data_IF_280928752698
#
_entry.id   IF_280928752698
#
_cell.length_a   1.000
_cell.length_b   1.000
_cell.length_c   1.000
_cell.angle_alpha   90.00
_cell.angle_beta   90.00
_cell.angle_gamma   90.00
#
_symmetry.space_group_name_H-M   'P 1'
#
loop_
_entity.id
_entity.type
_entity.pdbx_description
1 polymer ?
#
# COMPACT_ATOMS: atom_id res chain seq x y z
N UNK A 1 5.88 3.71 9.33
CA UNK A 1 5.59 2.49 7.95
C UNK A 1 4.38 1.94 8.32
N UNK A 2 3.48 1.35 8.10
CA UNK A 2 2.07 0.18 8.08
C UNK A 2 2.21 -0.33 6.69
N UNK A 3 1.51 -1.59 7.42
CA UNK A 3 1.74 -2.91 6.84
C UNK A 3 0.38 -3.28 6.87
N UNK A 4 -0.63 -3.46 5.73
CA UNK A 4 -1.88 -4.10 5.85
C UNK A 4 -1.12 -5.67 4.99
N UNK A 5 -2.00 -7.05 5.54
CA UNK A 5 -2.08 -8.04 5.05
C UNK A 5 -3.34 -8.80 4.69
N UNK A 6 -3.91 -8.06 3.67
CA UNK A 6 -5.29 -7.97 3.48
C UNK A 6 -5.55 -9.94 2.83
N UNK A 7 -6.59 -10.27 3.32
CA UNK A 7 -6.90 -11.70 2.98
C UNK A 7 -8.31 -11.99 2.45
N UNK A 8 -8.74 -12.35 1.44
CA UNK A 8 -10.25 -12.73 1.37
C UNK A 8 -11.24 -13.71 2.25
N UNK A 9 -12.21 -13.43 2.58
CA UNK A 9 -13.22 -14.12 3.61
C UNK A 9 -13.26 -15.15 3.32
N UNK A 10 -14.04 -16.28 3.32
CA UNK A 10 -14.62 -17.36 3.29
C UNK A 10 -16.08 -16.94 2.42
N UNK A 11 -16.88 -16.14 2.88
CA UNK A 11 -18.01 -15.05 1.93
C UNK A 11 -17.54 -14.75 0.92
N UNK A 12 -16.05 -14.37 0.38
CA UNK A 12 -15.60 -13.76 -1.00
C UNK A 12 -16.01 -11.94 -0.30
N UNK A 13 -16.18 -11.64 0.99
CA UNK A 13 -15.73 -10.39 1.57
C UNK A 13 -14.56 -9.71 1.02
N UNK A 14 -13.94 -8.59 0.43
CA UNK A 14 -13.05 -8.13 0.57
C UNK A 14 -13.26 -6.16 0.48
N UNK A 15 -12.42 -5.24 0.53
CA UNK A 15 -12.68 -4.07 0.91
C UNK A 15 -12.21 -3.73 -0.66
N UNK A 16 -13.21 -2.73 -1.60
CA UNK A 16 -12.58 -2.08 -2.25
C UNK A 16 -11.14 -1.42 -2.17
N UNK A 17 -11.33 -0.65 -1.31
CA UNK A 17 -10.10 0.05 -0.85
C UNK A 17 -10.26 0.47 0.65
N UNK A 18 -9.00 -0.28 1.34
CA UNK A 18 -9.55 -0.30 2.87
C UNK A 18 -9.06 1.47 3.32
N UNK A 19 -9.79 1.73 3.63
CA UNK A 19 -9.53 3.34 4.70
C UNK A 19 -8.73 3.59 5.40
N UNK A 20 -8.00 2.58 5.72
CA UNK A 20 -6.70 2.36 7.00
C UNK A 20 -5.64 2.88 5.96
N UNK A 21 -5.78 2.43 4.46
CA UNK A 21 -4.54 2.99 3.42
C UNK A 21 -4.64 3.94 3.26
N UNK A 22 -5.83 4.70 2.61
CA UNK A 22 -5.75 5.96 2.54
C UNK A 22 -5.26 6.90 3.91
N UNK A 23 -5.64 6.77 4.98
CA UNK A 23 -5.18 7.53 5.85
C UNK A 23 -3.55 7.46 6.57
N UNK A 24 -3.44 6.09 6.02
CA UNK A 24 -1.85 5.44 6.56
C UNK A 24 -1.00 6.86 5.40
N UNK A 25 -1.26 6.58 4.28
CA UNK A 25 -0.92 7.35 3.06
C UNK A 25 -0.93 9.08 2.83
N UNK A 26 -2.17 10.17 3.70
CA UNK A 26 -2.60 11.08 4.04
C UNK A 26 -1.02 11.19 5.35
N UNK A 27 -1.25 10.51 6.02
CA UNK A 27 -0.44 10.84 7.45
C UNK A 27 1.47 10.80 6.53
N UNK A 28 1.56 10.60 5.41
CA UNK A 28 2.77 9.94 4.72
C UNK A 28 3.33 8.96 5.49
N UNK A 29 2.65 8.01 5.48
CA UNK A 29 3.68 6.64 5.72
C UNK A 29 3.99 5.95 4.79
N UNK A 30 4.91 5.08 4.53
CA UNK A 30 4.93 3.97 4.11
C UNK A 30 4.08 3.08 3.74
N UNK A 31 3.45 2.70 2.96
CA UNK A 31 2.63 1.37 2.66
C UNK A 31 3.63 0.29 2.32
N UNK A 32 3.08 -1.16 2.90
CA UNK A 32 2.93 -2.40 2.24
C UNK A 32 2.54 -2.76 2.09
N UNK A 33 1.34 -3.20 1.12
CA UNK A 33 -0.29 -4.27 1.29
C UNK A 33 -0.18 -5.08 0.35
N UNK A 34 -0.72 -6.40 0.19
CA UNK A 34 -0.95 -7.06 -0.42
C UNK A 34 -1.93 -6.79 -1.74
N UNK A 35 -1.35 -7.24 -2.97
CA UNK A 35 -2.09 -7.07 -4.23
C UNK A 35 -3.48 -7.88 -3.81
N UNK A 36 -4.24 -7.24 -3.28
CA UNK A 36 -6.06 -7.56 -2.84
C UNK A 36 -7.15 -6.46 -3.06
N UNK A 37 -8.15 -6.96 -3.75
CA UNK A 37 -8.54 -5.57 -3.80
C UNK A 37 -8.66 -5.03 -4.43
N UNK A 38 -9.28 -3.53 -4.77
CA UNK A 38 -8.84 -2.08 -5.29
C UNK A 38 -7.40 -1.66 -4.71
N UNK A 39 -6.88 -2.31 -3.99
CA UNK A 39 -5.86 -1.57 -3.44
C UNK A 39 -4.59 -1.34 -4.28
N UNK A 40 -4.34 -2.32 -5.53
CA UNK A 40 -3.52 -1.98 -7.12
C UNK A 40 -3.84 -0.46 -7.43
N UNK A 41 -5.62 -0.22 -7.44
CA UNK A 41 -5.79 1.17 -7.75
C UNK A 41 -5.33 2.22 -7.10
N UNK A 42 -4.79 2.33 -5.99
CA UNK A 42 -3.98 3.27 -5.05
C UNK A 42 -3.18 3.34 -4.88
N UNK A 43 -2.01 1.80 -5.06
CA UNK A 43 -0.66 1.64 -4.78
C UNK A 43 -0.32 1.11 -6.14
N UNK A 44 0.61 2.38 -6.34
CA UNK A 44 1.50 1.33 -7.68
C UNK A 44 3.31 0.89 -6.76
N UNK A 45 2.80 -0.20 -7.21
CA UNK A 45 4.34 -1.25 -6.72
C UNK A 45 5.77 -0.39 -6.64
N UNK A 46 6.76 -0.21 -5.91
CA UNK A 46 7.91 0.53 -6.32
C UNK A 46 7.70 2.30 -6.15
N UNK A 47 6.85 2.87 -6.26
CA UNK A 47 6.75 4.12 -6.48
C UNK A 47 5.73 5.10 -5.25
N UNK A 48 4.65 4.54 -4.87
CA UNK A 48 4.08 5.03 -3.50
C UNK A 48 3.98 4.28 -2.72
N UNK A 49 4.64 2.88 -2.31
CA UNK A 49 4.16 2.25 -1.56
C UNK A 49 5.05 0.58 -2.50
N UNK A 50 4.78 -0.67 -1.59
CA UNK A 50 5.03 -1.72 -2.28
C UNK A 50 3.78 -2.71 -2.22
N UNK A 51 4.02 -3.48 -2.80
CA UNK A 51 2.50 -4.79 -2.93
C UNK A 51 3.35 -5.78 -3.05
N UNK A 52 2.66 -6.88 -2.48
CA UNK A 52 3.20 -8.57 -2.37
C UNK A 52 2.04 -8.86 -2.54
N UNK A 53 2.16 -10.53 -2.83
CA UNK A 53 1.73 -11.64 -3.81
C UNK A 53 0.81 -12.00 -1.74
N UNK A 54 -0.79 -12.55 -2.28
CA UNK A 54 -1.17 -13.37 -0.86
C UNK A 54 -0.44 -14.65 -0.50
N UNK A 55 -0.02 -14.97 0.61
CA UNK A 55 0.89 -16.01 1.35
C UNK A 55 2.43 -16.06 0.88
N UNK A 56 2.98 -14.75 0.51
CA UNK A 56 4.08 -14.13 0.09
C UNK A 56 4.40 -13.24 1.77
N UNK A 57 4.55 -13.69 2.40
CA UNK A 57 5.33 -13.28 3.69
C UNK A 57 6.84 -13.00 3.42
N UNK A 58 7.62 -13.53 3.00
CA UNK A 58 9.12 -12.99 2.44
C UNK A 58 9.14 -12.18 1.71
N UNK A 59 8.26 -12.18 0.94
CA UNK A 59 8.42 -10.72 0.29
C UNK A 59 7.95 -9.06 0.92
N UNK A 60 7.14 -9.34 2.20
CA UNK A 60 6.82 -9.14 2.72
C UNK A 60 7.91 -8.20 3.86
N UNK A 61 8.91 -9.08 4.33
CA UNK A 61 10.21 -8.95 4.95
C UNK A 61 11.45 -8.21 4.26
N UNK A 62 11.23 -8.68 3.14
CA UNK A 62 12.43 -7.91 2.00
C UNK A 62 12.03 -6.78 1.68
N UNK A 63 10.58 -6.35 1.64
CA UNK A 63 10.24 -4.71 1.01
C UNK A 63 10.78 -4.51 2.61
N UNK A 64 10.30 -4.46 3.53
CA UNK A 64 10.83 -3.89 5.18
C UNK A 64 12.41 -3.62 4.81
N UNK A 65 12.94 -4.88 5.01
CA UNK A 65 14.52 -4.92 4.95
C UNK A 65 15.07 -3.46 4.24
N UNK A 66 14.80 -4.03 3.19
CA UNK A 66 15.01 -2.38 1.62
C UNK A 66 14.89 -1.26 2.19
N UNK A 67 13.52 -1.13 2.79
CA UNK A 67 13.05 0.14 3.51
C UNK A 67 13.70 0.36 4.48
N UNK A 68 14.19 0.15 5.24
CA UNK A 68 14.69 0.16 6.68
C UNK A 68 16.53 0.64 5.77
N UNK A 69 16.87 0.14 4.90
CA UNK A 69 18.42 0.22 4.76
C UNK A 69 18.63 1.94 3.87
N UNK A 70 17.33 1.69 3.09
CA UNK A 70 17.01 3.09 2.10
C UNK A 70 16.40 4.36 2.22
N UNK A 71 17.04 5.38 3.36
CA UNK A 71 16.12 6.72 3.53
C UNK A 71 15.61 7.06 2.71
N UNK A 72 16.57 7.32 1.23
CA UNK A 72 16.16 8.22 0.27
C UNK A 72 14.41 7.50 -0.23
N UNK A 73 14.61 6.45 -0.49
CA UNK A 73 13.45 5.39 -1.11
C UNK A 73 12.37 5.84 0.41
N UNK A 74 12.68 5.39 1.58
CA UNK A 74 11.65 5.85 2.77
C UNK A 74 11.14 7.47 2.17
N UNK A 75 12.03 8.23 2.52
CA UNK A 75 11.34 9.90 2.24
C UNK A 75 10.72 10.04 0.66
N UNK A 76 10.96 9.32 -0.52
CA UNK A 76 10.37 9.34 -1.43
C UNK A 76 8.82 9.05 -1.58
N UNK A 77 8.82 7.37 -1.17
CA UNK A 77 7.19 6.75 -0.84
C UNK A 77 6.74 7.65 -0.10
N UNK A 78 6.89 8.07 1.24
CA UNK A 78 5.96 8.57 2.17
C UNK A 78 5.65 10.07 1.41
N UNK A 79 6.05 10.82 0.30
CA UNK A 79 6.17 12.01 -0.16
C UNK A 79 4.99 11.53 -1.51
N UNK A 80 5.22 10.84 -2.35
CA UNK A 80 4.31 10.07 -3.25
C UNK A 80 3.23 9.72 -2.80
N UNK A 81 2.77 8.98 -1.43
CA UNK A 81 1.88 8.58 -1.07
C UNK A 81 0.49 9.38 -0.88
N UNK A 82 0.84 11.04 -0.79
CA UNK A 82 -0.22 11.99 -1.03
C UNK A 82 -0.80 12.01 -2.26
N UNK A 83 -0.01 12.37 -3.11
CA UNK A 83 -0.65 12.58 -4.42
C UNK A 83 -1.41 11.66 -4.76
N UNK A 84 -1.67 10.81 -4.54
CA UNK A 84 -1.73 9.46 -5.41
C UNK A 84 -3.66 8.47 -4.85
N UNK A 85 -3.92 9.47 -3.62
CA UNK A 85 -4.93 9.67 -2.89
C UNK A 85 -5.95 10.27 -3.55
N UNK A 86 -5.36 11.64 -4.11
CA UNK A 86 -6.08 12.47 -5.09
C UNK A 86 -6.48 12.21 -6.02
N UNK A 87 -5.71 11.96 -6.92
CA UNK A 87 -5.72 10.95 -8.19
C UNK A 87 -7.29 9.95 -8.38
N UNK A 88 -7.16 9.83 -6.77
CA UNK A 88 -8.17 8.17 -7.09
C UNK A 88 -9.12 8.69 -7.06
N UNK A 89 -9.33 9.76 -6.40
CA UNK A 89 -11.12 10.53 -5.77
C UNK A 89 -11.50 11.04 -6.73
N UNK A 90 -10.70 11.11 -8.06
CA UNK A 90 -11.57 12.09 -9.48
C UNK A 90 -12.15 11.12 -10.11
N UNK A 91 -12.10 10.22 -10.26
CA UNK A 91 -12.35 8.96 -10.42
C UNK A 91 -14.43 8.35 -10.87
N UNK A 92 -14.69 9.00 -9.46
CA UNK A 92 -15.89 8.44 -8.56
C UNK A 92 -16.45 9.50 -8.34
N UNK A 93 -17.60 9.87 -9.93
CA UNK A 93 -18.86 10.78 -9.86
C UNK A 93 -19.13 10.25 -11.64
#
# INVERSE_FOLDING_TARGET
MFVLASKTTRNFDQDAIPNVIKEAMSSELLVISTRHGGIPELIQDGINGYLFDKGKTDQIANRIIHLIDNDYLRATFSINGRPSIEQTTGKAE
#
